data_IF_040012192318
#
_entry.id   IF_040012192318
#
_cell.length_a   1.000
_cell.length_b   1.000
_cell.length_c   1.000
_cell.angle_alpha   90.00
_cell.angle_beta   90.00
_cell.angle_gamma   90.00
#
_symmetry.space_group_name_H-M   'P 1'
#
loop_
_entity.id
_entity.type
_entity.pdbx_description
1 polymer ?
#
# COMPACT_ATOMS: atom_id res chain seq x y z
N UNK A 1 4.51 11.17 -43.51
CA UNK A 1 4.51 10.70 -42.37
C UNK A 1 3.93 10.35 -41.54
N UNK A 2 3.24 9.19 -40.86
CA UNK A 2 2.31 9.26 -39.71
C UNK A 2 2.61 9.19 -38.97
N UNK A 3 2.78 10.10 -37.64
CA UNK A 3 3.49 10.60 -36.17
C UNK A 3 2.62 9.41 -35.64
N UNK A 4 3.32 8.64 -35.29
CA UNK A 4 3.12 7.47 -34.32
C UNK A 4 2.44 8.18 -32.94
N UNK A 5 0.77 7.54 -33.05
CA UNK A 5 0.32 8.23 -31.95
C UNK A 5 0.88 7.19 -30.63
N UNK A 6 1.12 8.14 -29.56
CA UNK A 6 1.27 7.65 -28.36
C UNK A 6 0.65 8.08 -27.02
N UNK A 7 -0.41 6.97 -26.80
CA UNK A 7 -0.82 6.87 -25.32
C UNK A 7 -0.45 6.88 -24.13
N UNK A 8 -0.50 7.46 -22.99
CA UNK A 8 -0.19 7.55 -21.71
C UNK A 8 -1.71 6.66 -20.77
N UNK A 9 -1.18 5.38 -20.07
CA UNK A 9 -2.42 5.02 -19.68
C UNK A 9 -2.09 5.31 -18.14
N UNK A 10 -2.77 5.93 -17.53
CA UNK A 10 -2.35 5.90 -15.82
C UNK A 10 -3.84 5.71 -15.37
N UNK A 11 -4.65 4.60 -14.91
CA UNK A 11 -5.42 4.16 -14.25
C UNK A 11 -4.88 3.98 -12.71
N UNK A 12 -6.22 4.03 -11.80
CA UNK A 12 -5.72 3.55 -10.68
C UNK A 12 -6.27 1.75 -10.61
N UNK A 13 -6.72 1.21 -9.19
CA UNK A 13 -6.56 0.12 -9.38
C UNK A 13 -8.83 0.33 -9.34
N UNK A 14 -9.38 -1.60 -9.64
CA UNK A 14 -10.64 -1.62 -9.55
C UNK A 14 -10.60 -2.29 -8.26
N UNK A 15 -11.03 -1.44 -6.90
CA UNK A 15 -11.26 -2.32 -5.37
C UNK A 15 -12.16 -3.57 -5.21
N UNK A 16 -11.17 -4.56 -4.87
CA UNK A 16 -11.84 -5.90 -5.12
C UNK A 16 -11.82 -7.04 -6.19
N UNK A 17 -11.54 -5.83 -7.28
CA UNK A 17 -11.70 -6.50 -8.31
C UNK A 17 -10.54 -6.86 -9.73
N UNK A 18 -9.68 -5.63 -9.87
CA UNK A 18 -7.96 -5.51 -10.54
C UNK A 18 -7.25 -4.45 -10.51
N UNK A 19 -5.97 -4.80 -10.40
CA UNK A 19 -5.24 -3.87 -9.73
C UNK A 19 -4.94 -2.81 -11.07
N UNK A 20 -4.11 -2.12 -10.65
CA UNK A 20 -3.96 -0.42 -11.40
C UNK A 20 -3.42 -0.66 -13.00
N UNK A 21 -2.43 -2.47 -12.78
CA UNK A 21 -1.15 -2.80 -13.46
C UNK A 21 -2.28 -3.54 -14.65
N UNK A 22 -3.07 -4.43 -14.04
CA UNK A 22 -4.46 -5.03 -14.76
C UNK A 22 -4.78 -4.30 -15.93
N UNK A 23 -5.57 -3.38 -14.63
CA UNK A 23 -6.56 -2.32 -15.88
C UNK A 23 -5.71 -1.57 -16.92
N UNK A 24 -4.32 -1.44 -16.32
CA UNK A 24 -3.86 -0.71 -17.50
C UNK A 24 -3.07 -1.61 -18.45
N UNK A 25 -2.70 -2.55 -18.61
CA UNK A 25 -2.61 -3.98 -19.70
C UNK A 25 -4.13 -4.08 -20.25
N UNK A 26 -5.42 -4.12 -19.52
CA UNK A 26 -6.40 -4.48 -20.34
C UNK A 26 -6.76 -3.66 -21.66
N UNK A 27 -6.38 -2.22 -20.77
CA UNK A 27 -6.73 -0.87 -21.49
C UNK A 27 -5.67 -1.00 -22.85
N UNK A 28 -4.74 -1.26 -22.74
CA UNK A 28 -3.27 -1.04 -23.48
C UNK A 28 -3.68 -2.03 -24.54
N UNK A 29 -4.29 -3.61 -24.45
CA UNK A 29 -4.57 -4.30 -25.29
C UNK A 29 -6.23 -4.05 -25.97
N UNK A 30 -6.94 -3.22 -25.23
CA UNK A 30 -7.99 -2.47 -26.49
C UNK A 30 -7.47 -1.53 -27.25
N UNK A 31 -6.39 -0.27 -27.30
CA UNK A 31 -6.37 0.53 -27.95
C UNK A 31 -5.16 -0.23 -29.08
N UNK A 32 -4.41 -1.33 -28.60
CA UNK A 32 -3.87 -2.12 -29.45
C UNK A 32 -4.93 -3.17 -30.95
N UNK A 33 -5.58 -3.08 -30.14
CA UNK A 33 -6.77 -4.09 -31.58
C UNK A 33 -7.37 -2.99 -32.24
N UNK A 34 -7.48 -1.36 -31.79
CA UNK A 34 -8.56 -0.74 -32.76
C UNK A 34 -7.25 0.26 -33.52
N UNK A 35 -5.90 0.70 -33.20
CA UNK A 35 -4.94 1.41 -33.63
C UNK A 35 -3.68 0.66 -34.46
N UNK A 36 -3.47 0.89 -35.25
CA UNK A 36 -2.30 0.65 -35.97
C UNK A 36 -1.26 1.06 -35.45
N UNK A 37 -0.10 0.62 -35.22
CA UNK A 37 1.10 1.11 -35.09
C UNK A 37 0.81 1.90 -33.82
N UNK A 38 0.54 1.73 -32.71
CA UNK A 38 0.48 2.75 -31.80
C UNK A 38 1.25 2.39 -30.03
N UNK A 39 1.37 3.39 -29.92
CA UNK A 39 2.17 3.49 -28.98
C UNK A 39 1.81 3.53 -27.20
N UNK A 40 1.95 2.67 -26.50
CA UNK A 40 1.32 2.67 -25.22
C UNK A 40 2.58 2.86 -24.08
N UNK A 41 1.74 3.68 -23.12
CA UNK A 41 2.90 3.99 -22.14
C UNK A 41 1.90 3.60 -21.06
N UNK A 42 2.33 2.79 -20.00
CA UNK A 42 1.62 2.38 -18.85
C UNK A 42 2.28 3.21 -17.78
N UNK A 43 1.34 3.94 -17.22
CA UNK A 43 1.79 4.37 -16.25
C UNK A 43 0.58 4.44 -14.58
N UNK A 44 0.87 3.62 -14.40
CA UNK A 44 -0.15 2.90 -12.90
C UNK A 44 -0.21 3.64 -12.38
N UNK A 45 -1.26 4.74 -11.72
CA UNK A 45 -0.71 5.49 -10.52
C UNK A 45 -2.26 4.90 -9.22
N UNK A 46 -1.63 5.49 -8.16
CA UNK A 46 -2.49 5.21 -6.94
C UNK A 46 -3.18 6.60 -6.01
N UNK A 47 -3.80 6.55 -5.37
CA UNK A 47 -4.52 7.78 -4.22
C UNK A 47 -3.86 7.08 -3.15
N UNK A 48 -2.63 6.59 -2.40
CA UNK A 48 -2.44 6.42 -1.51
C UNK A 48 -2.96 5.26 -1.01
N UNK A 49 -4.27 4.66 -1.22
CA UNK A 49 -4.60 3.11 -0.91
C UNK A 49 -3.93 2.20 -1.10
N UNK A 50 -4.17 1.09 -1.56
CA UNK A 50 -4.21 -0.53 -1.94
C UNK A 50 -3.44 -0.28 -3.01
N UNK A 51 -2.45 -0.92 -3.28
CA UNK A 51 -1.41 -0.92 -4.84
C UNK A 51 -0.58 0.64 -5.29
N UNK A 52 -1.29 1.56 -4.09
CA UNK A 52 0.03 2.94 -4.47
C UNK A 52 1.48 2.44 -4.19
N UNK A 53 1.64 1.58 -3.56
CA UNK A 53 3.40 1.61 -3.13
C UNK A 53 3.66 0.51 -4.29
N UNK A 54 2.81 -0.13 -4.52
CA UNK A 54 2.75 -1.31 -5.79
C UNK A 54 3.43 -0.61 -6.67
N UNK A 55 2.62 0.69 -7.43
CA UNK A 55 2.61 1.37 -8.17
C UNK A 55 3.60 2.20 -8.34
N UNK A 56 4.66 2.99 -7.40
CA UNK A 56 5.75 3.63 -6.93
C UNK A 56 6.98 2.90 -6.76
N UNK A 57 6.59 1.78 -6.71
CA UNK A 57 8.32 0.38 -6.61
C UNK A 57 8.46 0.25 -8.02
N UNK A 58 7.79 0.34 -8.95
CA UNK A 58 8.13 -0.13 -10.35
C UNK A 58 9.05 0.72 -10.92
N UNK A 59 8.87 2.22 -10.89
CA UNK A 59 9.71 3.08 -11.58
C UNK A 59 11.45 3.24 -10.82
N UNK A 60 11.57 2.70 -9.47
CA UNK A 60 12.44 2.82 -8.14
C UNK A 60 12.60 0.82 -7.43
N UNK A 61 14.39 0.72 -8.03
CA UNK A 61 14.89 -0.39 -7.39
C UNK A 61 14.51 -0.52 -5.95
N UNK A 62 13.07 -0.72 -5.43
CA UNK A 62 13.03 -1.00 -4.09
C UNK A 62 13.43 -2.89 -3.79
N UNK A 63 13.50 -3.13 -2.31
CA UNK A 63 14.00 -4.18 -2.29
C UNK A 63 12.65 -4.71 -1.63
N UNK A 64 11.93 -6.04 -2.23
CA UNK A 64 11.10 -5.68 -0.75
C UNK A 64 11.42 -7.46 0.16
N UNK A 65 10.71 -6.20 1.70
CA UNK A 65 11.42 -7.30 2.96
C UNK A 65 9.72 -7.39 3.76
N UNK A 66 10.19 -8.26 4.88
CA UNK A 66 9.20 -8.64 5.41
C UNK A 66 9.28 -8.79 7.40
N UNK A 67 8.55 -8.03 7.75
CA UNK A 67 8.36 -8.48 9.26
C UNK A 67 7.44 -8.62 10.23
N UNK A 68 7.32 -10.07 11.14
CA UNK A 68 6.88 -10.80 11.99
C UNK A 68 6.30 -9.22 13.10
N UNK A 69 4.69 -8.53 12.97
CA UNK A 69 4.13 -7.52 13.56
C UNK A 69 2.89 -8.08 14.25
N UNK A 70 2.50 -7.19 15.10
CA UNK A 70 1.00 -7.63 15.62
C UNK A 70 0.09 -7.41 14.83
N UNK A 71 -0.64 -8.05 14.74
CA UNK A 71 -1.87 -8.13 13.46
C UNK A 71 -3.52 -7.10 14.07
N UNK A 72 -4.24 -7.11 12.99
CA UNK A 72 -5.55 -6.20 13.79
C UNK A 72 -6.23 -6.77 14.83
N UNK A 73 -6.04 -8.18 14.91
CA UNK A 73 -6.43 -8.81 15.93
C UNK A 73 -5.90 -9.53 17.71
N UNK A 74 -4.51 -8.61 17.02
CA UNK A 74 -3.60 -9.24 18.41
C UNK A 74 -2.45 -10.16 17.96
N UNK A 75 -3.36 -11.55 17.00
CA UNK A 75 -1.80 -12.50 16.43
C UNK A 75 -0.43 -11.61 15.82
N UNK A 76 -0.02 -12.52 15.62
CA UNK A 76 1.34 -12.06 14.85
C UNK A 76 0.70 -12.46 13.38
N UNK A 77 1.20 -11.47 12.54
CA UNK A 77 1.62 -11.53 11.27
C UNK A 77 2.31 -10.77 10.58
N UNK A 78 2.59 -11.90 9.00
CA UNK A 78 3.96 -11.01 8.18
C UNK A 78 3.45 -9.49 7.81
N UNK A 79 3.91 -8.89 7.67
CA UNK A 79 3.58 -7.41 6.92
C UNK A 79 4.43 -6.83 6.18
N UNK A 80 4.59 -6.71 4.68
CA UNK A 80 5.60 -6.04 3.22
C UNK A 80 5.98 -4.96 4.04
N UNK A 81 7.17 -4.76 3.46
CA UNK A 81 7.49 -3.20 3.30
C UNK A 81 8.60 -3.44 2.31
N UNK A 82 9.08 -2.07 1.48
CA UNK A 82 9.79 -2.02 0.77
C UNK A 82 11.38 -1.19 1.15
N UNK A 83 12.27 -1.36 1.05
CA UNK A 83 13.56 -0.43 1.17
C UNK A 83 14.45 0.04 0.07
N UNK A 84 14.96 1.03 -0.03
CA UNK A 84 16.02 1.38 -1.02
C UNK A 84 16.87 2.61 -0.32
N UNK A 85 18.34 1.79 0.06
CA UNK A 85 19.06 2.65 1.05
C UNK A 85 18.26 3.25 2.30
N UNK A 86 17.97 4.13 2.43
CA UNK A 86 17.45 4.91 3.95
C UNK A 86 15.70 5.37 3.74
N UNK A 87 15.40 4.81 2.61
CA UNK A 87 13.82 5.25 2.20
C UNK A 87 13.68 3.85 2.69
N UNK A 88 12.29 3.84 3.10
CA UNK A 88 11.15 2.53 3.04
C UNK A 88 9.95 3.04 2.49
N UNK A 89 8.83 2.30 1.86
CA UNK A 89 7.82 2.47 1.72
C UNK A 89 7.23 1.72 2.30
N UNK A 90 5.46 1.68 2.63
CA UNK A 90 4.63 0.55 2.77
C UNK A 90 2.76 1.27 2.82
N UNK A 91 2.30 0.20 2.88
CA UNK A 91 0.86 0.61 3.05
C UNK A 91 0.28 0.17 4.33
N UNK A 92 -0.47 0.90 5.13
CA UNK A 92 -1.44 0.48 6.49
C UNK A 92 -2.33 -0.59 6.02
N UNK A 93 -3.12 -0.62 4.59
CA UNK A 93 -3.81 -1.62 4.03
C UNK A 93 -3.45 -2.98 3.82
N UNK A 94 -1.54 -3.38 3.98
CA UNK A 94 -1.58 -4.53 3.96
C UNK A 94 -1.21 -5.39 5.18
N UNK A 95 -1.38 -4.58 6.53
CA UNK A 95 -2.45 -5.11 7.86
C UNK A 95 -3.41 -5.07 8.31
N UNK A 96 -4.02 -3.95 7.58
CA UNK A 96 -5.41 -3.62 8.12
C UNK A 96 -6.17 -3.31 7.28
N UNK A 97 -6.19 -3.74 5.86
CA UNK A 97 -6.77 -3.37 4.52
C UNK A 97 -8.08 -3.88 4.68
N UNK A 98 -9.06 -3.32 3.98
CA UNK A 98 -10.83 -3.52 4.06
C UNK A 98 -10.74 -5.28 3.23
N UNK A 99 -9.52 -5.53 2.02
CA UNK A 99 -9.68 -6.30 1.68
C UNK A 99 -9.01 -7.89 2.36
N UNK A 100 -8.44 -7.77 3.38
CA UNK A 100 -7.61 -8.44 4.35
C UNK A 100 -8.37 -8.83 5.63
N UNK A 101 -9.24 -8.00 5.72
CA UNK A 101 -10.18 -8.18 6.99
C UNK A 101 -11.29 -9.53 6.30
N UNK A 102 -11.75 -10.32 6.85
CA UNK A 102 -12.93 -10.90 6.58
C UNK A 102 -14.28 -9.71 6.83
N UNK A 103 -15.30 -10.23 5.89
CA UNK A 103 -16.26 -9.12 5.76
C UNK A 103 -17.54 -9.27 7.31
N UNK A 104 -17.17 -10.58 8.07
CA UNK A 104 -17.82 -10.70 9.32
C UNK A 104 -17.09 -10.06 10.44
N UNK A 105 -15.81 -9.81 9.92
CA UNK A 105 -14.92 -9.15 10.98
C UNK A 105 -14.74 -8.02 11.31
N UNK A 106 -15.36 -7.44 10.20
CA UNK A 106 -14.71 -5.77 9.90
C UNK A 106 -15.50 -4.73 10.91
N UNK A 107 -15.08 -4.68 11.89
CA UNK A 107 -16.04 -4.13 13.23
C UNK A 107 -14.28 -3.34 13.36
N UNK A 108 -14.54 -1.94 12.99
CA UNK A 108 -13.67 -0.88 13.14
C UNK A 108 -13.13 -0.66 14.71
N UNK A 109 -14.08 -1.20 15.68
CA UNK A 109 -13.43 -0.93 17.27
C UNK A 109 -12.88 -1.55 17.61
N UNK A 110 -12.62 -3.23 17.05
CA UNK A 110 -11.71 -3.84 17.14
C UNK A 110 -10.27 -4.21 16.38
N UNK A 111 -10.30 -3.56 15.56
CA UNK A 111 -9.16 -3.31 14.23
C UNK A 111 -8.24 -2.58 14.71
N UNK A 112 -6.89 -3.20 15.38
CA UNK A 112 -5.96 -2.05 15.87
C UNK A 112 -4.93 -1.92 14.73
N UNK A 113 -4.14 -0.95 15.04
CA UNK A 113 -2.97 -0.28 14.29
C UNK A 113 -1.68 -0.90 14.83
N UNK A 114 -1.45 -1.38 15.73
CA UNK A 114 -0.33 -1.77 16.65
C UNK A 114 0.91 -1.84 16.27
N UNK A 115 0.77 -2.93 15.04
CA UNK A 115 1.69 -3.45 13.96
C UNK A 115 2.59 -2.43 12.94
N UNK A 116 1.43 -1.86 12.52
CA UNK A 116 2.13 -0.61 12.24
C UNK A 116 3.13 0.22 13.00
N UNK A 117 2.83 0.32 13.97
CA UNK A 117 3.98 1.45 14.67
C UNK A 117 5.31 0.46 15.48
N UNK A 118 5.19 -1.03 15.45
CA UNK A 118 6.14 -1.68 15.63
C UNK A 118 6.87 -1.95 14.29
N UNK A 119 6.52 -2.08 13.00
CA UNK A 119 6.66 -1.57 11.57
C UNK A 119 7.88 -0.53 11.55
N UNK A 120 7.39 1.03 12.08
CA UNK A 120 7.76 2.16 12.30
C UNK A 120 9.01 2.65 13.03
N UNK A 121 9.11 1.59 13.94
CA UNK A 121 9.88 1.81 15.31
C UNK A 121 11.04 0.83 14.76
N UNK A 122 10.65 -0.40 14.16
CA UNK A 122 12.36 -1.44 13.43
C UNK A 122 12.58 -0.36 12.63
N UNK A 123 12.06 0.07 10.90
CA UNK A 123 12.65 1.18 10.51
C UNK A 123 13.77 2.08 10.56
N UNK A 124 13.51 2.30 11.91
CA UNK A 124 13.97 3.95 12.67
C UNK A 124 15.10 3.23 13.66
N UNK A 125 14.90 1.87 14.22
CA UNK A 125 16.14 0.97 14.96
C UNK A 125 17.07 0.90 13.31
N UNK A 126 16.57 0.26 12.15
CA UNK A 126 17.50 0.10 11.25
C UNK A 126 18.23 1.56 10.71
N UNK A 127 18.17 2.39 11.24
CA UNK A 127 18.63 4.19 10.30
C UNK A 127 18.21 4.85 9.47
N UNK A 128 16.80 4.20 8.89
CA UNK A 128 15.60 4.41 7.96
C UNK A 128 15.47 6.10 7.96
N UNK A 129 15.87 7.37 7.33
CA UNK A 129 15.44 8.40 7.31
C UNK A 129 13.92 9.07 6.50
N UNK A 130 13.54 8.46 5.83
CA UNK A 130 12.43 8.78 5.16
C UNK A 130 11.25 7.38 4.96
N UNK A 131 10.19 7.73 5.34
CA UNK A 131 8.85 6.74 5.42
C UNK A 131 8.00 7.09 5.08
N UNK A 132 7.75 6.40 3.64
CA UNK A 132 6.54 6.30 3.00
C UNK A 132 4.89 5.95 3.39
N UNK A 133 4.04 6.28 3.59
CA UNK A 133 2.96 5.64 4.16
C UNK A 133 1.67 5.66 3.45
N UNK A 134 1.58 4.87 2.57
CA UNK A 134 -0.12 4.51 2.04
C UNK A 134 -1.26 4.65 3.46
N UNK A 135 -2.17 5.13 3.67
CA UNK A 135 -2.79 5.13 4.15
C UNK A 135 -4.60 4.94 3.93
N UNK A 136 -4.81 4.83 2.73
CA UNK A 136 -6.18 5.05 1.97
C UNK A 136 -6.50 3.15 2.10
N UNK A 137 -7.85 2.87 1.87
CA UNK A 137 -8.33 1.38 1.95
C UNK A 137 -8.46 0.58 3.46
N UNK A 138 -8.06 1.61 4.45
CA UNK A 138 -7.96 0.68 5.96
C UNK A 138 -9.31 0.32 6.56
N UNK A 139 -9.35 -0.59 7.13
CA UNK A 139 -10.60 -1.04 7.79
C UNK A 139 -10.79 -0.72 9.44
N UNK A 140 -9.24 0.02 9.97
CA UNK A 140 -9.37 0.21 11.16
C UNK A 140 -9.48 1.44 11.42
N UNK A 141 -10.12 1.86 12.64
CA UNK A 141 -10.51 3.63 13.01
C UNK A 141 -10.53 4.00 14.10
N UNK A 142 -8.88 3.28 14.86
CA UNK A 142 -8.47 3.66 15.88
C UNK A 142 -8.11 5.19 16.42
N UNK A 143 -7.83 5.83 15.09
CA UNK A 143 -7.63 7.68 15.84
C UNK A 143 -5.95 7.42 15.43
N UNK A 144 -5.16 6.02 15.19
CA UNK A 144 -3.92 6.35 15.66
C UNK A 144 -2.96 5.90 16.71
N UNK A 145 -4.17 5.70 17.51
CA UNK A 145 -3.60 4.91 18.91
C UNK A 145 -2.94 3.73 19.32
N UNK A 146 -3.18 2.98 18.13
CA UNK A 146 -2.24 1.08 17.94
C UNK A 146 -1.23 1.76 17.62
N UNK A 147 -0.90 2.68 16.13
CA UNK A 147 0.30 3.09 15.58
C UNK A 147 0.64 4.07 17.12
N UNK A 148 0.58 4.66 17.66
CA UNK A 148 1.50 5.36 18.75
C UNK A 148 1.96 4.12 19.95
N UNK A 149 1.12 2.87 20.08
CA UNK A 149 1.01 2.18 21.04
C UNK A 149 2.67 1.33 20.51
N UNK A 150 2.19 0.95 19.47
CA UNK A 150 3.32 0.09 18.85
C UNK A 150 4.56 1.10 18.39
N UNK A 151 4.75 2.37 18.68
CA UNK A 151 5.87 3.01 18.93
C UNK A 151 6.64 3.18 20.16
N UNK A 152 5.55 3.04 21.53
CA UNK A 152 6.20 2.83 22.45
C UNK A 152 5.94 3.86 23.65
N UNK A 153 4.23 4.40 23.08
CA UNK A 153 3.84 5.34 23.65
C UNK A 153 2.67 4.69 24.63
N UNK A 154 2.66 5.42 25.58
CA UNK A 154 1.67 4.83 26.87
C UNK A 154 0.42 5.39 26.89
N UNK A 155 -0.82 5.44 26.99
CA UNK A 155 -2.30 6.19 27.31
C UNK A 155 -2.12 5.66 28.79
N UNK A 156 -2.57 6.97 29.61
CA UNK A 156 -3.03 6.45 30.63
C UNK A 156 -4.50 7.72 30.68
N UNK A 157 -5.53 6.64 31.07
CA UNK A 157 -6.84 7.43 32.00
C UNK A 157 -6.98 8.38 32.94
N UNK A 158 -6.74 9.93 32.29
CA UNK A 158 -7.78 10.41 33.62
C UNK A 158 -8.44 10.16 34.52
N UNK A 159 -8.41 9.86 35.63
CA UNK A 159 -9.32 9.53 37.02
C UNK A 159 -9.73 10.91 37.37
#
# INVERSE_FOLDING_TARGET
>A
MRENMKIVIAPDSFKESLTAEEVAEAIKRGFQQSIADVECLLCPVGDGGEGTVDAIRRSLDFEEKWIKVTGPFGQKEAMRYFQKEQLSLFEVADLVGLGKIPLEERNPLQIQTCGIGELIRHLIDQGIKEIYIGVGGTASNDGGIGITAGLGYQFYEHN
#
